data_IF_808910381928
#
_entry.id   IF_808910381928
#
_cell.length_a   1.000
_cell.length_b   1.000
_cell.length_c   1.000
_cell.angle_alpha   90.00
_cell.angle_beta   90.00
_cell.angle_gamma   90.00
#
_symmetry.space_group_name_H-M   'P 1'
#
loop_
_entity.id
_entity.type
_entity.pdbx_description
1 polymer ?
#
# COMPACT_ATOMS: atom_id res chain seq x y z
N UNK A 1 -0.96 8.86 -11.99
CA UNK A 1 -0.15 7.96 -10.80
C UNK A 1 -0.88 8.65 -9.52
N UNK A 2 -0.83 7.74 -8.39
CA UNK A 2 -1.08 7.75 -6.92
C UNK A 2 -0.72 7.67 -6.25
N UNK A 3 0.00 8.18 -4.97
CA UNK A 3 0.94 7.38 -4.27
C UNK A 3 -0.10 7.22 -2.88
N UNK A 4 0.60 6.24 -2.10
CA UNK A 4 -0.41 6.10 -0.65
C UNK A 4 -0.11 4.61 -0.32
N UNK A 5 -0.57 4.47 0.75
CA UNK A 5 -1.46 3.00 1.44
C UNK A 5 -2.36 2.03 0.87
N UNK A 6 -2.04 1.22 0.34
CA UNK A 6 -2.88 0.72 -0.70
C UNK A 6 -3.92 -0.43 0.27
N UNK A 7 -5.22 -0.64 0.01
CA UNK A 7 -6.02 -1.13 0.76
C UNK A 7 -6.90 -2.49 0.53
N UNK A 8 -7.01 -3.59 0.88
CA UNK A 8 -7.89 -4.51 0.84
C UNK A 8 -9.71 -3.88 0.34
N UNK A 9 -10.42 -5.03 -0.01
CA UNK A 9 -11.62 -4.96 0.06
C UNK A 9 -12.14 -4.39 1.80
N UNK A 10 -11.75 -4.20 2.48
CA UNK A 10 -12.14 -3.81 4.05
C UNK A 10 -11.84 -3.19 4.28
N UNK A 11 -11.05 -1.94 3.37
CA UNK A 11 -10.52 -0.93 3.91
C UNK A 11 -9.37 -0.69 4.47
N UNK A 12 -8.84 -1.87 4.75
CA UNK A 12 -7.39 -2.50 5.40
C UNK A 12 -6.24 -1.98 5.30
N UNK A 13 -5.37 -2.21 5.34
CA UNK A 13 -4.13 -1.46 5.02
C UNK A 13 -3.00 -2.50 5.32
N UNK A 14 -2.24 -2.69 4.01
CA UNK A 14 -1.61 -4.25 4.06
C UNK A 14 -0.49 -3.67 5.32
N UNK A 15 -0.22 -4.32 6.47
CA UNK A 15 0.80 -4.35 7.54
C UNK A 15 2.04 -4.90 6.88
N UNK A 16 3.32 -4.57 7.39
CA UNK A 16 4.32 -4.90 6.98
C UNK A 16 5.69 -4.95 7.85
N UNK A 17 6.19 -6.29 8.48
CA UNK A 17 6.99 -6.42 9.90
C UNK A 17 8.31 -6.13 9.25
N UNK A 18 8.56 -4.46 8.37
CA UNK A 18 9.60 -3.66 8.14
C UNK A 18 10.28 -4.91 6.77
N UNK A 19 9.56 -5.47 6.34
CA UNK A 19 9.89 -6.15 5.31
C UNK A 19 9.46 -5.24 3.73
N UNK A 20 10.26 -5.04 3.38
CA UNK A 20 10.52 -3.43 1.91
C UNK A 20 10.52 -4.84 0.93
N UNK A 21 11.15 -5.99 1.03
CA UNK A 21 10.51 -6.64 -0.21
C UNK A 21 9.08 -7.04 -0.57
N UNK A 22 8.71 -7.64 0.71
CA UNK A 22 6.83 -7.65 1.01
C UNK A 22 6.04 -6.79 0.18
N UNK A 23 6.46 -5.44 0.39
CA UNK A 23 5.53 -4.16 0.18
C UNK A 23 5.95 -3.82 -1.49
N UNK A 24 7.30 -4.08 -1.26
CA UNK A 24 7.64 -3.93 -3.16
C UNK A 24 6.95 -4.73 -4.02
N UNK A 25 7.11 -6.08 -3.99
CA UNK A 25 6.25 -6.82 -4.59
C UNK A 25 4.68 -7.04 -4.72
N UNK A 26 4.04 -6.64 -3.28
CA UNK A 26 3.14 -6.50 -3.71
C UNK A 26 2.31 -5.17 -4.45
N UNK A 27 3.06 -3.51 -4.71
CA UNK A 27 3.24 -2.38 -5.20
C UNK A 27 3.11 -2.47 -6.49
N UNK A 28 4.06 -4.19 -6.99
CA UNK A 28 3.97 -3.91 -8.31
C UNK A 28 3.14 -4.77 -9.22
N UNK A 29 2.39 -5.41 -7.92
CA UNK A 29 1.25 -6.49 -8.27
C UNK A 29 -0.07 -5.58 -8.47
N UNK A 30 0.44 -4.26 -7.88
CA UNK A 30 -1.29 -3.50 -8.08
C UNK A 30 -0.50 -2.32 -9.26
N UNK A 31 0.65 -2.70 -9.85
CA UNK A 31 0.93 -1.94 -10.72
C UNK A 31 1.41 -0.65 -10.69
N UNK A 32 1.85 -0.60 -9.48
CA UNK A 32 2.87 0.65 -8.77
C UNK A 32 4.09 0.84 -9.38
N UNK A 33 4.79 1.81 -9.21
CA UNK A 33 6.44 1.82 -9.79
C UNK A 33 7.24 1.29 -8.69
N UNK A 34 6.99 1.75 -7.30
CA UNK A 34 7.48 1.01 -6.22
C UNK A 34 6.78 0.53 -5.02
N UNK A 35 7.58 -0.24 -4.11
CA UNK A 35 6.84 0.07 -2.64
C UNK A 35 7.69 -0.23 -1.82
N UNK A 36 6.79 0.08 -0.78
CA UNK A 36 8.02 -0.03 0.80
C UNK A 36 7.27 -0.21 2.32
N UNK A 37 7.82 -0.71 3.12
CA UNK A 37 7.21 -0.78 4.02
C UNK A 37 7.60 0.38 4.78
N UNK A 38 6.63 1.31 5.01
CA UNK A 38 6.57 2.14 5.96
C UNK A 38 6.66 1.91 7.51
N UNK A 39 8.01 2.28 8.29
CA UNK A 39 7.76 1.76 9.48
C UNK A 39 7.34 2.36 10.83
N UNK A 40 6.85 3.56 10.65
CA UNK A 40 5.87 4.60 11.38
C UNK A 40 4.65 3.75 11.45
N UNK A 41 3.78 3.21 10.29
CA UNK A 41 2.68 3.13 10.74
C UNK A 41 2.53 1.18 10.20
N UNK A 42 3.63 0.67 10.04
CA UNK A 42 4.31 -0.94 10.07
C UNK A 42 3.23 -1.31 8.42
N UNK A 43 2.88 -0.21 7.94
CA UNK A 43 2.35 -0.59 6.76
C UNK A 43 2.86 -0.15 5.10
N UNK A 44 2.71 -0.90 4.25
CA UNK A 44 3.46 -1.01 2.41
C UNK A 44 2.67 0.68 2.53
N UNK A 45 3.50 1.12 1.55
CA UNK A 45 3.31 2.24 1.12
C UNK A 45 3.99 2.02 -0.67
N UNK A 46 2.56 2.27 -1.14
CA UNK A 46 3.33 2.02 -2.49
C UNK A 46 3.28 3.68 -3.69
N UNK A 47 4.46 3.72 -4.28
CA UNK A 47 3.89 5.13 -5.26
C UNK A 47 4.49 4.43 -6.71
N UNK A 48 3.30 5.47 -7.45
CA UNK A 48 3.39 5.15 -8.97
C UNK A 48 2.06 4.50 -9.10
N UNK A 49 1.19 4.33 -8.26
CA UNK A 49 -0.04 3.30 -7.97
C UNK A 49 -1.36 3.78 -9.62
N UNK A 50 -1.89 3.11 -10.16
CA UNK A 50 -2.74 3.83 -11.35
C UNK A 50 -4.00 4.61 -10.44
N UNK A 51 -4.67 5.37 -11.25
CA UNK A 51 -5.61 5.93 -10.64
C UNK A 51 -6.83 5.90 -10.10
N UNK A 52 -6.63 4.56 -10.34
CA UNK A 52 -8.26 3.67 -9.86
C UNK A 52 -7.94 2.70 -8.77
N UNK A 53 -6.77 2.99 -8.22
CA UNK A 53 -6.09 2.12 -7.03
C UNK A 53 -6.54 2.21 -5.70
N UNK A 54 -7.28 1.89 -5.25
CA UNK A 54 -7.94 1.73 -3.64
C UNK A 54 -6.85 1.92 -2.72
N UNK A 55 -6.39 3.19 -2.31
CA UNK A 55 -5.34 3.68 -1.68
C UNK A 55 -6.49 4.35 0.18
N UNK A 56 -5.53 4.10 0.92
CA UNK A 56 -6.46 4.80 2.38
C UNK A 56 -6.80 6.00 2.64
N UNK A 57 -7.92 6.59 2.39
CA UNK A 57 -8.25 8.32 2.11
C UNK A 57 -8.76 8.41 3.71
N UNK A 58 -9.18 7.25 3.87
CA UNK A 58 -10.03 7.16 5.41
C UNK A 58 -11.16 6.47 5.85
N UNK A 59 -11.74 6.41 6.85
CA UNK A 59 -12.51 5.13 7.28
C UNK A 59 -11.82 4.13 8.36
N UNK A 60 -12.46 3.04 8.72
CA UNK A 60 -11.86 2.01 9.81
C UNK A 60 -11.83 1.05 8.30
N UNK A 61 -10.91 -0.19 9.02
CA UNK A 61 -10.93 -1.29 8.39
C UNK A 61 -11.77 -1.94 8.77
N UNK A 62 -12.76 -2.53 7.87
CA UNK A 62 -13.65 -3.60 8.58
C UNK A 62 -14.55 -4.58 7.23
#
# INVERSE_FOLDING_TARGET
>A
KIDGYPVDNWNCKRICWYNNKYCYDLCKGLKADSGYCWGWTLSCYCEGLPDNARIKRGGRCN
#
